data_IF_838728298191
#
_entry.id   IF_838728298191
#
_cell.length_a   1.000
_cell.length_b   1.000
_cell.length_c   1.000
_cell.angle_alpha   90.00
_cell.angle_beta   90.00
_cell.angle_gamma   90.00
#
_symmetry.space_group_name_H-M   'P 1'
#
loop_
_entity.id
_entity.type
_entity.pdbx_description
1 polymer ?
#
# COMPACT_ATOMS: atom_id res chain seq x y z
N UNK A 1 25.04 -10.00 4.03
CA UNK A 1 25.24 -9.19 5.11
C UNK A 1 23.62 -9.86 5.30
N UNK A 2 23.19 -9.64 6.50
CA UNK A 2 22.04 -9.65 6.75
C UNK A 2 21.22 -8.68 7.02
N UNK A 3 20.25 -8.33 5.95
CA UNK A 3 18.89 -7.29 6.03
C UNK A 3 18.69 -6.94 7.51
N UNK A 4 18.84 -5.39 7.52
CA UNK A 4 18.25 -5.04 8.72
C UNK A 4 16.62 -4.76 8.86
N UNK A 5 16.25 -5.48 9.80
CA UNK A 5 14.76 -5.49 10.48
C UNK A 5 14.38 -4.49 11.32
N UNK A 6 13.83 -3.29 10.97
CA UNK A 6 13.21 -2.42 11.55
C UNK A 6 12.08 -2.86 12.16
N UNK A 7 11.41 -2.71 13.86
CA UNK A 7 10.80 -3.18 14.52
C UNK A 7 9.61 -2.61 15.51
N UNK A 8 8.86 -1.87 15.91
CA UNK A 8 7.75 -1.48 16.66
C UNK A 8 6.36 -2.46 17.33
N UNK A 9 6.19 -2.32 18.47
CA UNK A 9 5.30 -2.97 19.14
C UNK A 9 3.98 -2.17 18.68
N UNK A 10 2.73 -2.70 19.40
CA UNK A 10 1.65 -2.06 19.82
C UNK A 10 1.19 -1.82 20.45
N UNK A 11 1.94 -1.16 21.54
CA UNK A 11 1.92 -0.79 23.04
C UNK A 11 1.90 0.83 22.95
N UNK A 12 0.85 1.63 23.77
CA UNK A 12 1.01 3.08 23.27
C UNK A 12 0.88 3.34 24.53
N UNK A 13 1.11 4.96 24.74
CA UNK A 13 1.13 5.26 26.02
C UNK A 13 0.49 6.95 25.32
N UNK A 14 0.16 7.92 26.59
CA UNK A 14 -0.53 8.93 26.83
C UNK A 14 0.17 10.06 25.62
N UNK A 15 1.16 9.45 25.30
CA UNK A 15 2.36 10.53 24.72
C UNK A 15 2.43 10.03 23.11
N UNK A 16 2.32 8.54 22.88
CA UNK A 16 2.49 8.01 21.54
C UNK A 16 1.12 7.51 21.29
N UNK A 17 1.12 7.20 20.30
CA UNK A 17 -0.33 6.59 19.69
C UNK A 17 0.14 5.41 18.61
N UNK A 18 -0.61 4.61 18.12
CA UNK A 18 0.53 4.03 16.87
C UNK A 18 0.29 4.41 15.66
N UNK A 19 -0.09 5.15 15.16
CA UNK A 19 0.27 6.30 13.78
C UNK A 19 1.52 6.86 13.93
N UNK A 20 1.48 7.49 15.23
CA UNK A 20 3.02 8.29 15.50
C UNK A 20 3.73 7.32 15.83
N UNK A 21 3.87 5.83 16.41
CA UNK A 21 4.71 4.88 16.29
C UNK A 21 5.20 4.53 14.82
N UNK A 22 4.05 4.25 13.93
CA UNK A 22 4.13 3.91 12.67
C UNK A 22 5.19 4.52 11.91
N UNK A 23 5.12 6.36 12.51
CA UNK A 23 5.63 7.41 11.32
C UNK A 23 6.84 7.48 11.79
N UNK A 24 6.84 7.16 13.06
CA UNK A 24 8.43 7.08 13.67
C UNK A 24 9.20 5.76 12.88
N UNK A 25 8.90 4.92 12.77
CA UNK A 25 9.35 3.74 12.41
C UNK A 25 9.91 3.89 10.73
N UNK A 26 8.62 4.11 9.44
CA UNK A 26 9.25 4.78 8.51
C UNK A 26 10.60 5.81 8.72
N UNK A 27 10.39 6.58 9.66
CA UNK A 27 11.29 7.76 9.79
C UNK A 27 12.97 6.60 9.77
N UNK A 28 12.85 6.24 10.82
CA UNK A 28 13.96 5.15 11.61
C UNK A 28 14.42 4.41 9.71
N UNK A 29 13.32 3.80 9.65
CA UNK A 29 13.72 2.55 8.52
C UNK A 29 14.37 3.21 7.38
N UNK A 30 14.74 4.50 7.12
CA UNK A 30 15.09 5.58 6.19
C UNK A 30 13.90 5.85 4.75
N UNK A 31 12.69 5.58 4.94
CA UNK A 31 11.80 6.56 4.05
C UNK A 31 11.77 8.03 3.97
N UNK A 32 12.01 8.48 5.21
CA UNK A 32 12.30 10.04 5.28
C UNK A 32 13.86 10.46 4.42
N UNK A 33 14.71 9.80 4.11
CA UNK A 33 16.34 10.00 2.59
C UNK A 33 15.59 9.84 1.57
N UNK A 34 14.32 9.05 1.42
CA UNK A 34 14.05 9.25 -0.21
C UNK A 34 14.22 10.41 -0.86
N UNK A 35 14.45 10.81 -1.99
CA UNK A 35 13.67 11.89 -2.91
C UNK A 35 12.55 11.73 -3.48
N UNK A 36 11.17 11.75 -2.94
CA UNK A 36 10.09 11.71 -2.71
C UNK A 36 9.39 12.96 -3.71
N UNK A 37 10.14 14.17 -4.05
CA UNK A 37 9.75 15.30 -4.58
C UNK A 37 8.97 14.77 -6.19
N UNK A 38 7.95 15.54 -6.28
CA UNK A 38 7.06 15.69 -7.63
C UNK A 38 7.16 13.79 -8.18
N UNK A 39 7.59 12.99 -7.54
CA UNK A 39 7.59 11.45 -7.93
C UNK A 39 5.98 11.15 -7.43
N UNK A 40 5.61 10.18 -8.67
CA UNK A 40 4.12 9.34 -8.61
C UNK A 40 5.23 7.97 -7.36
N UNK A 41 4.34 8.10 -6.25
CA UNK A 41 4.59 6.95 -4.96
C UNK A 41 3.15 5.83 -5.46
N UNK A 42 3.57 4.46 -5.95
CA UNK A 42 2.38 3.28 -5.70
C UNK A 42 2.88 3.11 -4.17
N UNK A 43 1.82 3.15 -3.12
CA UNK A 43 1.63 1.98 -2.13
C UNK A 43 0.99 1.13 -2.28
N UNK A 44 1.84 -0.14 -2.38
CA UNK A 44 1.20 -1.16 -2.68
C UNK A 44 0.38 -1.30 -1.24
N UNK A 45 -0.65 -2.18 -1.51
CA UNK A 45 -1.63 -2.92 -0.13
C UNK A 45 -2.71 -3.78 -1.08
N UNK A 46 -2.59 -4.96 0.24
CA UNK A 46 -4.22 -5.86 -0.07
C UNK A 46 -5.44 -5.05 0.62
N UNK A 47 -6.37 -4.67 -0.58
CA UNK A 47 -7.85 -4.32 -0.42
C UNK A 47 -8.56 -5.04 1.05
N UNK A 48 -8.18 -6.06 1.53
CA UNK A 48 -9.01 -7.80 2.00
C UNK A 48 -9.90 -8.29 0.91
N UNK A 49 -10.72 -9.36 1.46
CA UNK A 49 -11.08 -9.93 0.90
C UNK A 49 -13.14 -9.98 1.38
N UNK A 50 -13.97 -10.79 0.65
CA UNK A 50 -14.92 -10.20 1.10
C UNK A 50 -15.35 -10.78 2.51
N UNK A 51 -15.85 -10.47 3.34
CA UNK A 51 -16.17 -11.32 4.28
C UNK A 51 -14.80 -11.31 5.55
N UNK A 52 -13.70 -11.00 4.80
CA UNK A 52 -12.77 -11.24 5.72
C UNK A 52 -11.97 -9.80 6.34
N UNK A 53 -11.96 -9.82 7.70
CA UNK A 53 -11.20 -8.87 8.95
C UNK A 53 -10.02 -8.68 8.65
N UNK A 54 -8.95 -9.88 8.17
CA UNK A 54 -7.44 -10.04 8.76
C UNK A 54 -6.84 -9.16 7.54
N UNK A 55 -7.21 -7.72 7.60
CA UNK A 55 -6.19 -6.90 6.47
C UNK A 55 -5.72 -5.83 7.15
N UNK A 56 -4.96 -5.18 6.80
CA UNK A 56 -4.46 -3.46 7.26
C UNK A 56 -5.28 -2.97 6.70
N UNK A 57 -6.08 -2.01 8.33
CA UNK A 57 -7.31 -0.90 8.31
C UNK A 57 -6.64 0.52 7.54
N UNK A 58 -7.19 0.87 6.58
CA UNK A 58 -6.86 1.55 5.44
C UNK A 58 -6.22 3.18 6.43
N UNK A 59 -6.07 3.37 7.60
CA UNK A 59 -5.60 4.24 8.89
C UNK A 59 -4.33 4.57 8.68
N UNK A 60 -3.57 2.70 8.54
CA UNK A 60 -2.70 2.50 8.32
C UNK A 60 -1.96 3.36 6.92
N UNK A 61 -2.26 2.65 5.50
CA UNK A 61 -2.38 2.98 4.21
C UNK A 61 -2.16 5.22 4.55
N UNK A 62 -3.59 5.31 4.79
CA UNK A 62 -3.50 6.98 5.38
C UNK A 62 -1.95 7.37 5.69
N UNK A 63 -2.19 6.84 7.21
CA UNK A 63 -0.66 7.55 7.87
C UNK A 63 0.81 7.26 6.71
N UNK A 64 0.66 6.44 5.63
CA UNK A 64 2.14 6.37 5.16
C UNK A 64 1.85 7.39 3.49
N UNK A 65 0.55 7.53 3.21
CA UNK A 65 0.18 8.32 2.33
C UNK A 65 0.29 9.65 2.92
N UNK A 66 0.03 10.40 3.84
CA UNK A 66 0.25 11.66 4.52
C UNK A 66 1.59 12.26 4.61
N UNK A 67 2.35 10.59 5.16
CA UNK A 67 4.07 10.47 5.08
C UNK A 67 4.75 10.97 3.57
N UNK A 68 3.98 10.32 2.43
CA UNK A 68 5.00 10.91 1.15
C UNK A 68 4.20 11.73 1.12
N UNK A 69 3.20 12.65 1.00
CA UNK A 69 2.79 14.06 0.79
C UNK A 69 3.53 14.54 1.06
N UNK A 70 3.70 14.35 2.59
CA UNK A 70 4.87 15.67 3.53
C UNK A 70 6.11 15.96 3.09
N UNK A 71 6.51 14.59 2.36
CA UNK A 71 7.41 15.05 1.42
C UNK A 71 7.44 15.57 0.04
N UNK A 72 6.63 15.76 -0.21
CA UNK A 72 6.38 15.92 -1.77
C UNK A 72 6.24 15.28 -2.60
N UNK A 73 5.92 13.98 -2.13
CA UNK A 73 5.40 13.07 -3.38
C UNK A 73 3.79 12.85 -3.98
N UNK A 74 3.68 12.11 -4.88
CA UNK A 74 2.44 11.69 -5.23
C UNK A 74 1.48 10.76 -4.79
N UNK A 75 1.32 9.97 -3.99
CA UNK A 75 0.72 8.98 -3.75
C UNK A 75 -0.29 8.39 -4.24
N UNK A 76 -0.53 7.08 -4.60
CA UNK A 76 -1.41 6.38 -4.67
C UNK A 76 -1.35 4.83 -4.08
N UNK A 77 -2.83 4.74 -3.80
CA UNK A 77 -2.65 3.17 -3.34
C UNK A 77 -3.48 2.54 -4.38
N UNK A 78 -2.53 1.13 -4.39
CA UNK A 78 -2.43 -0.07 -5.65
C UNK A 78 -2.53 -1.16 -5.37
N UNK A 79 -3.03 -2.12 -6.22
CA UNK A 79 -2.57 -3.28 -5.91
C UNK A 79 -2.89 -4.66 -7.45
N UNK A 80 -2.58 -5.64 -8.08
CA UNK A 80 -2.63 -6.10 -9.22
C UNK A 80 -4.30 -7.05 -8.90
N UNK A 81 -4.84 -7.39 -10.13
CA UNK A 81 -5.85 -8.29 -9.75
C UNK A 81 -5.30 -9.38 -9.57
N UNK A 82 -6.10 -10.52 -9.25
CA UNK A 82 -5.77 -11.91 -8.88
C UNK A 82 -5.56 -12.95 -9.82
N UNK A 83 -5.39 -13.45 -10.05
CA UNK A 83 -4.70 -14.69 -10.92
C UNK A 83 -5.78 -16.07 -10.65
N UNK A 84 -6.51 -16.39 -9.52
CA UNK A 84 -7.38 -16.74 -8.95
C UNK A 84 -9.21 -16.31 -9.12
N UNK A 85 -10.15 -17.32 -9.25
CA UNK A 85 -12.06 -16.54 -9.17
C UNK A 85 -11.96 -15.86 -7.84
N UNK A 86 -12.10 -14.97 -8.12
CA UNK A 86 -12.75 -14.27 -6.81
C UNK A 86 -13.16 -12.78 -6.97
N UNK A 87 -13.29 -11.50 -6.41
CA UNK A 87 -14.11 -10.03 -6.62
C UNK A 87 -12.54 -9.39 -6.60
N UNK A 88 -11.59 -10.03 -7.15
CA UNK A 88 -10.05 -9.16 -7.36
C UNK A 88 -9.80 -9.67 -8.33
N UNK A 89 -10.19 -10.43 -9.44
CA UNK A 89 -10.40 -11.08 -10.41
C UNK A 89 -10.11 -9.68 -11.64
N UNK A 90 -11.05 -8.58 -11.55
CA UNK A 90 -11.00 -7.29 -12.14
C UNK A 90 -11.29 -6.36 -11.73
N UNK A 91 -10.85 -5.48 -12.26
CA UNK A 91 -10.01 -4.06 -11.61
C UNK A 91 -11.37 -3.26 -10.98
N UNK A 92 -12.91 -3.35 -11.53
CA UNK A 92 -14.07 -3.18 -11.21
C UNK A 92 -14.44 -3.84 -9.81
N UNK A 93 -14.73 -4.93 -9.61
CA UNK A 93 -15.14 -5.35 -8.60
C UNK A 93 -13.87 -5.63 -7.42
N UNK A 94 -12.59 -5.54 -8.03
CA UNK A 94 -11.70 -5.01 -6.78
C UNK A 94 -11.50 -3.82 -6.28
N UNK A 95 -11.97 -2.68 -6.97
CA UNK A 95 -12.13 -1.45 -6.25
C UNK A 95 -13.90 -1.62 -5.43
N UNK A 96 -14.44 -2.10 -5.88
CA UNK A 96 -16.08 -2.21 -5.06
C UNK A 96 -15.37 -2.81 -4.31
N UNK A 97 -14.85 -3.92 -3.82
CA UNK A 97 -14.31 -4.68 -2.85
C UNK A 97 -13.51 -4.03 -1.85
N UNK A 98 -12.52 -3.28 -2.27
CA UNK A 98 -11.72 -1.69 -1.50
C UNK A 98 -12.47 -1.14 -0.75
N UNK A 99 -13.39 -0.67 -1.75
CA UNK A 99 -14.80 0.33 -0.78
C UNK A 99 -15.06 -0.32 0.40
N UNK A 100 -16.03 -1.41 -0.01
CA UNK A 100 -16.29 -2.08 1.22
C UNK A 100 -15.69 -2.31 2.32
N UNK A 101 -14.27 -2.63 1.94
CA UNK A 101 -13.41 -2.78 3.39
C UNK A 101 -13.10 -1.42 3.83
N UNK A 102 -13.56 -0.06 3.25
CA UNK A 102 -13.04 1.18 3.50
C UNK A 102 -12.15 1.99 3.23
N UNK A 103 -11.47 1.38 1.70
CA UNK A 103 -10.28 2.18 1.13
C UNK A 103 -11.23 2.63 -0.04
N UNK A 104 -11.11 3.97 -0.07
CA UNK A 104 -11.41 5.00 -0.79
C UNK A 104 -10.41 6.25 -0.79
N UNK A 105 -11.02 7.17 -1.91
CA UNK A 105 -9.65 7.82 -2.36
C UNK A 105 -10.16 9.36 -0.34
N UNK A 106 -11.61 8.97 -0.64
CA UNK A 106 -11.83 10.28 0.92
C UNK A 106 -11.44 9.70 1.75
N UNK A 107 -11.35 8.26 2.34
CA UNK A 107 -10.41 7.60 3.55
C UNK A 107 -9.17 7.74 3.71
N UNK A 108 -8.66 7.74 2.41
CA UNK A 108 -7.10 7.06 2.70
C UNK A 108 -6.76 8.72 2.15
N UNK A 109 -7.18 9.59 1.49
CA UNK A 109 -6.33 11.00 0.92
C UNK A 109 -5.78 10.66 -0.36
N UNK A 110 -5.83 9.69 -1.07
CA UNK A 110 -4.86 9.91 -2.72
C UNK A 110 -5.78 8.73 -3.16
N UNK A 111 -5.97 8.76 -5.14
CA UNK A 111 -6.36 8.16 -5.70
C UNK A 111 -5.66 6.73 -5.54
N UNK A 112 -6.94 5.79 -5.96
CA UNK A 112 -6.78 4.02 -6.15
C UNK A 112 -7.01 3.44 -7.15
N UNK A 113 -5.59 2.78 -7.53
CA UNK A 113 -5.18 2.35 -9.16
C UNK A 113 -5.35 0.63 -9.22
N UNK A 114 -5.66 0.32 -9.73
CA UNK A 114 -5.63 -1.32 -9.99
C UNK A 114 -4.64 -1.13 -11.42
N UNK A 115 -2.97 -1.67 -10.98
CA UNK A 115 -1.92 -1.51 -11.69
C UNK A 115 -1.48 -1.97 -12.82
N UNK A 116 -2.31 -3.38 -13.11
CA UNK A 116 -2.15 -4.40 -14.02
C UNK A 116 -3.46 -4.40 -15.00
N UNK A 117 -4.08 -3.27 -14.98
CA UNK A 117 -5.29 -2.62 -16.02
C UNK A 117 -6.87 -3.60 -15.56
N UNK A 118 -7.70 -3.50 -16.18
CA UNK A 118 -9.36 -4.09 -16.07
C UNK A 118 -9.26 -5.68 -15.68
N UNK A 119 -8.14 -6.47 -16.51
CA UNK A 119 -8.09 -7.45 -16.63
C UNK A 119 -6.85 -8.75 -16.21
N UNK A 120 -5.84 -7.75 -15.57
CA UNK A 120 -4.83 -8.33 -15.15
C UNK A 120 -3.96 -8.49 -16.09
N UNK A 121 -3.80 -8.13 -17.67
CA UNK A 121 -3.10 -8.10 -19.01
C UNK A 121 -1.88 -6.85 -18.65
N UNK A 122 -2.12 -6.28 -18.11
CA UNK A 122 -1.14 -4.69 -18.44
C UNK A 122 -0.30 -4.85 -17.52
N UNK A 123 1.12 -6.15 -18.27
CA UNK A 123 2.01 -6.33 -17.30
C UNK A 123 3.48 -6.22 -18.29
N UNK A 124 4.68 -6.68 -17.33
CA UNK A 124 5.86 -6.69 -18.53
C UNK A 124 6.20 -8.02 -17.86
N UNK A 125 6.87 -8.63 -19.27
CA UNK A 125 7.80 -9.76 -18.37
C UNK A 125 9.03 -9.23 -18.36
N UNK A 126 9.60 -9.66 -17.25
CA UNK A 126 11.13 -9.53 -16.19
C UNK A 126 11.90 -10.99 -16.53
N UNK A 127 13.00 -11.17 -17.60
CA UNK A 127 13.74 -11.95 -17.35
C UNK A 127 14.44 -12.10 -15.81
N UNK A 128 14.26 -13.41 -15.38
CA UNK A 128 15.03 -13.47 -13.95
C UNK A 128 16.65 -14.10 -14.44
N UNK A 129 17.67 -13.63 -14.18
CA UNK A 129 19.10 -13.98 -13.98
C UNK A 129 19.84 -15.53 -14.33
N UNK A 130 18.54 -16.27 -14.67
CA UNK A 130 19.01 -17.95 -14.94
C UNK A 130 17.96 -18.20 -16.22
N UNK A 131 17.33 -17.24 -16.87
CA UNK A 131 16.64 -17.32 -18.30
C UNK A 131 15.31 -17.50 -18.29
N UNK A 132 14.91 -17.86 -17.13
CA UNK A 132 13.55 -17.92 -16.57
C UNK A 132 12.45 -16.88 -16.82
N UNK A 133 11.22 -17.00 -17.45
CA UNK A 133 10.69 -15.71 -17.53
C UNK A 133 8.99 -16.27 -15.92
#
# INVERSE_FOLDING_TARGET
>A
DPATVFFTDFRCSDAENLQRKFTRLLKTAGLAQLDLAGKFVAVKTHFGEGGCLAYLRPNWAKALVDFVKAQGGRPFLTDANTLYVGRRKDALEHLELAWENGFSPFSVGCPILIADGLRGTDDVAVPLPDGKT
#
